data_IF_314458422849
#
_entry.id   IF_314458422849
#
_cell.length_a   1.000
_cell.length_b   1.000
_cell.length_c   1.000
_cell.angle_alpha   90.00
_cell.angle_beta   90.00
_cell.angle_gamma   90.00
#
_symmetry.space_group_name_H-M   'P 1'
#
loop_
_entity.id
_entity.type
_entity.pdbx_description
1 polymer ?
#
# COMPACT_ATOMS: atom_id res chain seq x y z
N UNK A 1 -14.47 -16.52 -6.26
CA UNK A 1 -12.91 -16.36 -5.49
C UNK A 1 -12.98 -14.71 -4.40
N UNK A 2 -13.93 -14.33 -4.42
CA UNK A 2 -14.10 -13.31 -3.55
C UNK A 2 -15.11 -13.04 -2.51
N UNK A 3 -16.14 -13.60 -2.32
CA UNK A 3 -16.98 -13.14 -0.99
C UNK A 3 -15.78 -13.90 0.36
N UNK A 4 -15.36 -14.83 0.27
CA UNK A 4 -14.54 -15.21 1.41
C UNK A 4 -13.67 -13.83 2.19
N UNK A 5 -13.13 -13.21 0.90
CA UNK A 5 -12.29 -12.11 1.43
C UNK A 5 -12.93 -11.01 1.88
N UNK A 6 -13.85 -10.82 1.40
CA UNK A 6 -14.98 -10.03 1.60
C UNK A 6 -15.52 -10.29 2.83
N UNK A 7 -15.93 -11.31 3.48
CA UNK A 7 -16.32 -11.62 5.08
C UNK A 7 -14.98 -11.64 5.81
N UNK A 8 -13.73 -12.12 5.55
CA UNK A 8 -12.96 -11.45 6.51
C UNK A 8 -12.10 -9.87 6.37
N UNK A 9 -12.55 -9.62 5.27
CA UNK A 9 -12.52 -8.00 5.58
C UNK A 9 -13.09 -7.07 6.73
N UNK A 10 -14.39 -7.57 6.34
CA UNK A 10 -15.47 -7.69 7.67
C UNK A 10 -15.35 -7.33 8.77
N UNK A 11 -14.85 -9.06 9.05
CA UNK A 11 -14.48 -9.25 10.82
C UNK A 11 -13.07 -8.85 11.01
N UNK A 12 -12.76 -7.84 10.61
CA UNK A 12 -11.17 -7.17 10.86
C UNK A 12 -10.17 -8.46 11.67
N UNK A 13 -10.05 -9.35 11.01
CA UNK A 13 -8.85 -9.83 10.68
C UNK A 13 -7.87 -9.59 10.17
N UNK A 14 -6.67 -9.74 10.60
CA UNK A 14 -5.87 -9.59 9.92
C UNK A 14 -5.42 -10.67 8.60
N UNK A 15 -5.26 -9.96 7.36
CA UNK A 15 -5.39 -11.31 6.14
C UNK A 15 -3.79 -10.76 5.56
N UNK A 16 -3.08 -11.97 5.58
CA UNK A 16 -2.00 -12.06 4.48
C UNK A 16 -2.18 -12.90 3.58
N UNK A 17 -1.17 -12.00 2.29
CA UNK A 17 -1.40 -12.98 1.13
C UNK A 17 -0.29 -13.86 1.00
N UNK A 18 -0.10 -15.09 0.34
CA UNK A 18 0.82 -16.05 0.46
C UNK A 18 2.21 -15.51 0.69
N UNK A 19 2.67 -14.31 -0.44
CA UNK A 19 4.17 -14.52 -0.60
C UNK A 19 4.50 -13.58 0.62
N UNK A 20 3.25 -12.66 1.38
CA UNK A 20 3.85 -12.07 2.63
C UNK A 20 4.04 -12.70 3.74
N UNK A 21 2.97 -13.86 4.10
CA UNK A 21 3.45 -15.34 4.66
C UNK A 21 4.48 -15.58 4.63
N UNK A 22 4.95 -16.38 3.86
CA UNK A 22 6.18 -17.20 3.21
C UNK A 22 7.67 -15.96 3.49
N UNK A 23 7.38 -14.88 3.23
CA UNK A 23 8.27 -13.96 3.96
C UNK A 23 8.64 -14.00 5.47
N UNK A 24 7.31 -13.70 5.69
CA UNK A 24 7.01 -13.51 7.52
C UNK A 24 7.85 -14.80 7.93
N UNK A 25 7.41 -16.06 8.01
CA UNK A 25 8.09 -17.66 8.03
C UNK A 25 9.98 -17.59 7.50
N UNK A 26 10.59 -17.06 6.79
CA UNK A 26 11.71 -17.10 6.43
C UNK A 26 12.51 -15.98 6.99
N UNK A 27 12.25 -14.77 7.49
CA UNK A 27 12.93 -13.62 8.25
C UNK A 27 12.60 -14.26 9.19
N UNK A 28 11.47 -14.87 10.09
CA UNK A 28 11.56 -15.17 11.29
C UNK A 28 11.00 -14.19 12.14
N UNK A 29 10.55 -12.45 11.75
CA UNK A 29 9.98 -11.62 12.17
C UNK A 29 8.63 -12.05 13.74
N UNK A 30 8.04 -12.83 12.60
CA UNK A 30 6.87 -13.42 13.10
C UNK A 30 5.94 -12.36 12.38
N UNK A 31 4.49 -12.85 12.58
CA UNK A 31 3.25 -12.29 12.25
C UNK A 31 2.79 -11.10 12.32
N UNK A 32 3.12 -10.13 11.85
CA UNK A 32 2.77 -8.90 12.30
C UNK A 32 1.08 -8.33 12.00
N UNK A 33 0.86 -8.06 13.11
CA UNK A 33 -0.73 -7.56 13.20
C UNK A 33 -1.13 -6.48 12.19
N UNK A 34 -1.57 -6.42 10.98
CA UNK A 34 -2.22 -4.90 10.18
C UNK A 34 -3.02 -4.53 10.49
N UNK A 35 -3.96 -3.46 10.35
CA UNK A 35 -5.40 -3.35 10.08
C UNK A 35 -5.73 -3.30 8.92
N UNK A 36 -4.86 -3.50 7.85
CA UNK A 36 -5.08 -3.99 6.54
C UNK A 36 -4.82 -4.94 5.76
N UNK A 37 -5.41 -5.22 4.71
CA UNK A 37 -4.65 -6.86 4.20
C UNK A 37 -3.24 -6.61 3.52
N UNK A 38 -2.26 -7.43 3.54
CA UNK A 38 -0.58 -7.12 3.10
C UNK A 38 -1.13 -8.66 2.40
N UNK A 39 -0.74 -8.47 0.71
CA UNK A 39 -0.56 -9.40 0.08
C UNK A 39 1.43 -9.83 -0.19
N UNK A 40 1.67 -8.49 -0.34
CA UNK A 40 2.85 -8.81 -0.17
C UNK A 40 3.90 -7.99 -0.10
N UNK A 41 5.31 -7.82 0.83
CA UNK A 41 6.17 -6.84 1.30
C UNK A 41 6.68 -6.25 -0.01
N UNK A 42 6.46 -6.22 -1.06
CA UNK A 42 7.25 -5.25 -2.15
C UNK A 42 7.64 -3.49 -1.69
N UNK A 43 6.51 -2.91 -1.01
CA UNK A 43 6.57 -1.83 -0.61
C UNK A 43 6.67 -1.29 0.52
N UNK A 44 7.39 -2.28 1.50
CA UNK A 44 7.50 -2.37 3.14
C UNK A 44 8.81 -1.16 2.85
N UNK A 45 7.80 0.02 4.01
CA UNK A 45 8.92 1.25 4.35
C UNK A 45 9.22 2.12 3.20
N UNK A 46 8.32 1.81 2.24
CA UNK A 46 7.85 3.03 1.39
C UNK A 46 6.89 4.08 1.55
N UNK A 47 7.37 5.43 1.73
CA UNK A 47 6.17 6.07 1.59
C UNK A 47 5.81 6.99 0.44
N UNK A 48 5.03 7.43 -0.34
CA UNK A 48 4.35 7.61 -1.42
C UNK A 48 3.60 9.03 -1.11
N UNK A 49 3.92 9.98 -2.11
CA UNK A 49 2.88 10.97 -2.11
C UNK A 49 2.54 11.50 -3.94
N UNK A 50 1.27 11.60 -4.14
CA UNK A 50 0.84 11.79 -5.37
C UNK A 50 0.71 13.16 -6.03
N UNK A 51 0.79 13.06 -6.73
CA UNK A 51 0.94 14.61 -7.84
C UNK A 51 0.38 14.27 -9.44
N UNK A 52 -0.43 15.13 -9.90
CA UNK A 52 -1.00 15.22 -11.43
C UNK A 52 -1.76 13.90 -11.49
N UNK A 53 -2.15 13.43 -10.65
CA UNK A 53 -3.58 12.20 -11.06
C UNK A 53 -4.62 12.67 -10.51
N UNK A 54 -5.71 12.98 -11.67
CA UNK A 54 -6.89 13.43 -11.51
C UNK A 54 -8.09 12.39 -11.33
N UNK A 55 -7.64 11.35 -11.92
CA UNK A 55 -8.96 10.25 -11.67
C UNK A 55 -9.23 9.59 -10.59
N UNK A 56 -9.82 9.53 -9.97
CA UNK A 56 -10.38 9.20 -8.56
C UNK A 56 -10.24 7.43 -8.69
N UNK A 57 -10.87 7.11 -9.57
CA UNK A 57 -10.57 5.53 -8.99
C UNK A 57 -9.27 5.24 -9.49
N UNK A 58 -8.20 5.85 -10.88
CA UNK A 58 -6.92 4.88 -11.01
C UNK A 58 -6.11 5.77 -9.50
N UNK A 59 -6.55 7.03 -8.90
CA UNK A 59 -6.29 7.11 -7.42
C UNK A 59 -6.15 5.74 -6.24
N UNK A 60 -7.50 5.95 -6.51
CA UNK A 60 -8.22 4.99 -5.64
C UNK A 60 -7.56 3.06 -5.76
N UNK A 61 -7.41 3.19 -6.73
CA UNK A 61 -6.53 1.97 -7.32
C UNK A 61 -5.00 1.79 -6.69
N UNK A 62 -4.14 2.64 -6.82
CA UNK A 62 -2.95 3.06 -6.81
C UNK A 62 -2.24 3.08 -4.83
N UNK A 63 -3.73 3.72 -4.65
CA UNK A 63 -3.74 3.36 -2.99
C UNK A 63 -3.86 1.83 -2.24
N UNK A 64 -4.92 1.30 -2.68
CA UNK A 64 -5.28 0.19 -2.91
C UNK A 64 -3.72 -1.01 -2.92
N UNK A 65 -3.36 -0.74 -4.27
CA UNK A 65 -2.15 -1.28 -4.59
C UNK A 65 -0.38 -1.42 -3.70
N UNK A 66 -0.34 0.40 -3.34
CA UNK A 66 0.07 0.78 -2.48
C UNK A 66 0.37 0.30 -0.48
N UNK A 67 -0.91 -0.03 -0.47
CA UNK A 67 -1.16 -0.78 1.00
C UNK A 67 -1.20 -2.21 0.91
N UNK A 68 -1.73 -2.45 -0.26
CA UNK A 68 -1.66 -4.32 -0.16
C UNK A 68 -0.08 -4.93 -0.11
N UNK A 69 0.86 -3.87 -0.41
CA UNK A 69 2.13 -4.03 -1.12
C UNK A 69 2.72 -3.94 0.20
N UNK A 70 2.30 -2.80 1.54
CA UNK A 70 2.87 -2.55 2.85
C UNK A 70 3.55 -1.18 2.76
N UNK A 71 3.17 -0.38 1.88
CA UNK A 71 3.42 0.72 1.49
C UNK A 71 2.44 1.72 2.13
N UNK A 72 3.27 3.19 2.09
CA UNK A 72 1.65 3.85 2.73
C UNK A 72 1.98 5.40 2.39
N UNK A 73 1.01 5.70 2.21
CA UNK A 73 0.69 7.22 1.43
C UNK A 73 0.56 8.38 1.93
N UNK A 74 0.88 9.55 2.08
CA UNK A 74 1.22 10.70 2.39
C UNK A 74 0.40 12.16 1.24
N UNK A 75 -0.13 12.69 1.97
CA UNK A 75 -1.00 14.17 1.20
C UNK A 75 0.01 14.83 0.31
N UNK A 76 1.10 15.27 1.60
CA UNK A 76 1.79 16.56 1.09
C UNK A 76 3.66 15.77 0.88
N UNK A 77 4.05 16.59 0.00
CA UNK A 77 5.63 16.20 0.10
C UNK A 77 6.09 16.91 1.01
N UNK A 78 6.79 15.77 2.13
CA UNK A 78 7.27 16.48 3.55
C UNK A 78 9.01 15.36 3.30
N UNK A 79 9.84 15.79 4.26
CA UNK A 79 11.09 14.81 4.38
C UNK A 79 11.05 13.50 4.83
N UNK A 80 9.89 13.11 5.04
CA UNK A 80 9.71 11.36 4.93
C UNK A 80 9.47 10.63 3.80
N UNK A 81 8.38 11.39 2.71
CA UNK A 81 8.38 11.09 1.46
C UNK A 81 9.65 10.77 1.04
N UNK A 82 9.59 9.04 0.71
CA UNK A 82 10.66 8.37 -0.04
C UNK A 82 10.13 8.45 -2.09
N UNK A 83 8.99 8.58 -2.40
CA UNK A 83 8.61 8.25 -3.39
C UNK A 83 7.51 9.56 -4.42
N UNK A 84 7.55 10.09 -5.10
CA UNK A 84 6.73 10.78 -5.30
C UNK A 84 6.35 9.91 -6.67
N UNK A 85 4.94 9.96 -7.22
CA UNK A 85 4.37 9.24 -8.31
C UNK A 85 3.44 10.64 -8.74
N UNK A 86 3.96 10.58 -10.31
CA UNK A 86 3.41 11.68 -10.70
C UNK A 86 3.25 11.31 -12.47
N UNK A 87 2.31 11.69 -13.19
CA UNK A 87 1.32 11.58 -14.35
C UNK A 87 1.96 12.63 -15.63
N UNK A 88 2.39 14.06 -15.18
CA UNK A 88 3.32 14.95 -15.76
C UNK A 88 4.29 15.60 -14.75
N UNK A 89 5.31 16.16 -15.31
CA UNK A 89 5.68 16.61 -14.49
C UNK A 89 6.14 18.89 -14.54
N UNK A 90 4.92 18.62 -14.39
CA UNK A 90 4.47 20.34 -14.75
C UNK A 90 3.26 20.48 -13.20
N UNK A 91 3.40 19.68 -12.57
CA UNK A 91 2.44 19.44 -10.82
C UNK A 91 3.21 20.69 -9.68
N UNK A 92 3.02 21.36 -9.10
CA UNK A 92 3.56 21.87 -7.70
C UNK A 92 4.84 21.28 -6.93
N UNK A 93 4.20 19.81 -6.90
CA UNK A 93 5.07 19.02 -6.01
C UNK A 93 6.58 18.20 -6.91
N UNK A 94 6.46 18.81 -7.96
CA UNK A 94 7.39 18.08 -8.95
C UNK A 94 8.85 18.94 -9.15
N UNK A 95 8.04 20.44 -8.68
CA UNK A 95 9.48 21.43 -8.71
C UNK A 95 9.84 21.17 -7.23
#
# INVERSE_FOLDING_TARGET
MGSTFLDVLASSAGILGPPALQQAARSGDGLFHNNRPIYNNCMRGVITCFTGIRKKDELTQLVHLIHSMGGSIRKDMMTKVTHLICNSTGGEKYQ
#
